data_IF_558497173718
#
_entry.id   IF_558497173718
#
_cell.length_a   1.000
_cell.length_b   1.000
_cell.length_c   1.000
_cell.angle_alpha   90.00
_cell.angle_beta   90.00
_cell.angle_gamma   90.00
#
_symmetry.space_group_name_H-M   'P 1'
#
loop_
_entity.id
_entity.type
_entity.pdbx_description
1 polymer ?
#
# COMPACT_ATOMS: atom_id res chain seq x y z
N UNK A 1 6.05 29.42 9.28
CA UNK A 1 6.55 29.48 7.71
C UNK A 1 7.81 29.60 7.45
N UNK A 2 9.26 29.61 8.76
CA UNK A 2 10.34 29.38 8.00
C UNK A 2 10.67 27.66 7.93
N UNK A 3 10.18 27.10 9.03
CA UNK A 3 10.03 25.71 9.01
C UNK A 3 9.69 25.14 7.63
N UNK A 4 8.43 24.99 7.81
CA UNK A 4 8.03 24.65 6.06
C UNK A 4 8.47 24.96 5.09
N UNK A 5 8.97 26.37 4.80
CA UNK A 5 10.10 26.43 4.07
C UNK A 5 11.15 25.56 3.72
N UNK A 6 11.52 25.35 5.00
CA UNK A 6 13.16 24.54 4.95
C UNK A 6 12.72 23.21 4.49
N UNK A 7 11.45 22.27 5.05
CA UNK A 7 11.07 21.06 4.81
C UNK A 7 10.71 20.94 3.49
N UNK A 8 10.05 21.91 2.88
CA UNK A 8 9.81 21.71 1.41
C UNK A 8 10.99 21.70 0.57
N UNK A 9 12.20 22.50 0.82
CA UNK A 9 13.16 22.65 0.08
C UNK A 9 14.09 21.56 0.18
N UNK A 10 13.88 20.65 1.69
CA UNK A 10 14.78 19.65 1.52
C UNK A 10 14.14 18.48 0.64
N UNK A 11 12.73 18.22 1.02
CA UNK A 11 11.82 17.18 0.13
C UNK A 11 12.09 17.77 -1.01
N UNK A 12 12.26 19.17 -1.96
CA UNK A 12 12.08 19.08 -3.37
C UNK A 12 14.00 18.33 -3.50
N UNK A 13 14.99 18.66 -2.61
CA UNK A 13 16.52 18.40 -2.74
C UNK A 13 16.54 16.27 -3.11
N UNK A 14 14.98 15.93 -2.38
CA UNK A 14 14.82 14.39 -2.56
C UNK A 14 14.98 14.18 -4.23
N UNK A 15 14.92 15.01 -4.84
CA UNK A 15 14.94 14.31 -6.56
C UNK A 15 16.09 14.50 -6.80
N UNK A 16 17.36 15.26 -6.23
CA UNK A 16 18.85 14.75 -6.72
C UNK A 16 19.31 13.65 -6.22
N UNK A 17 20.00 12.96 -7.25
CA UNK A 17 21.10 12.00 -6.83
C UNK A 17 21.48 11.77 -5.60
N UNK A 18 22.07 12.86 -5.70
CA UNK A 18 22.63 13.37 -3.88
C UNK A 18 22.39 13.06 -2.68
N UNK A 19 20.67 13.11 -2.43
CA UNK A 19 19.86 12.89 -1.46
C UNK A 19 20.09 11.77 -0.92
N UNK A 20 20.34 10.44 -1.78
CA UNK A 20 20.99 9.21 -0.98
C UNK A 20 22.04 8.78 0.03
N UNK A 21 22.86 10.10 -0.13
CA UNK A 21 23.89 10.21 0.41
C UNK A 21 23.74 11.19 2.13
N UNK A 22 23.42 12.47 1.20
CA UNK A 22 22.85 13.08 2.45
C UNK A 22 21.85 13.56 3.55
N UNK A 23 20.45 12.86 3.49
CA UNK A 23 19.65 12.64 3.77
C UNK A 23 19.65 11.99 4.97
N UNK A 24 20.16 10.31 4.39
CA UNK A 24 19.86 9.32 5.77
C UNK A 24 20.76 10.03 6.66
N UNK A 25 21.72 10.34 6.91
CA UNK A 25 22.41 10.70 8.22
C UNK A 25 21.24 11.98 9.21
N UNK A 26 20.81 12.82 8.61
CA UNK A 26 19.97 13.77 8.76
C UNK A 26 18.24 13.25 9.43
N UNK A 27 17.72 12.53 8.92
CA UNK A 27 16.69 11.52 8.85
C UNK A 27 16.92 10.54 10.07
N UNK A 28 17.62 9.57 10.18
CA UNK A 28 18.02 8.59 10.86
C UNK A 28 18.47 9.07 12.37
N UNK A 29 18.37 10.97 12.95
CA UNK A 29 18.36 10.83 14.35
C UNK A 29 16.80 11.22 14.47
N UNK A 30 16.03 11.07 13.46
CA UNK A 30 14.54 11.07 14.11
C UNK A 30 14.25 12.69 14.03
N UNK A 31 14.86 14.05 13.12
CA UNK A 31 13.90 15.49 13.51
C UNK A 31 12.84 15.61 13.74
N UNK A 32 12.40 16.66 14.64
CA UNK A 32 11.10 16.95 14.93
C UNK A 32 10.42 17.35 13.37
N UNK A 33 10.87 17.70 12.32
CA UNK A 33 10.17 17.87 10.87
C UNK A 33 10.46 16.99 10.43
N UNK A 34 10.76 15.31 10.50
CA UNK A 34 10.89 14.30 9.66
C UNK A 34 9.61 13.88 9.00
N UNK A 35 8.44 14.07 10.22
CA UNK A 35 7.31 14.01 9.89
C UNK A 35 6.35 14.58 8.63
N UNK A 36 6.73 15.97 8.93
CA UNK A 36 6.51 16.94 7.59
C UNK A 36 7.06 17.03 6.38
N UNK A 37 8.46 16.23 6.40
CA UNK A 37 9.10 15.70 5.55
C UNK A 37 8.62 14.52 4.76
N UNK A 38 8.02 13.72 5.51
CA UNK A 38 7.77 12.74 4.92
C UNK A 38 6.44 12.72 4.34
N UNK A 39 5.46 13.58 5.40
CA UNK A 39 4.02 13.51 4.16
C UNK A 39 4.13 14.35 2.99
N UNK A 40 5.47 15.56 3.40
CA UNK A 40 5.41 16.42 2.16
C UNK A 40 6.14 15.42 0.88
N UNK A 41 7.04 14.34 0.93
CA UNK A 41 7.66 13.16 0.19
C UNK A 41 6.61 12.24 -0.44
N UNK A 42 6.03 11.77 0.64
CA UNK A 42 4.46 10.84 0.15
C UNK A 42 3.32 11.53 -0.94
N UNK A 43 3.50 12.76 -0.41
CA UNK A 43 2.15 14.15 -1.51
C UNK A 43 2.79 14.50 -2.62
N UNK A 44 4.11 13.92 -2.93
CA UNK A 44 4.57 14.42 -4.46
C UNK A 44 5.05 13.29 -5.24
N UNK A 45 4.26 12.69 -6.44
CA UNK A 45 5.01 11.57 -7.54
C UNK A 45 6.14 11.61 -7.89
N UNK A 46 6.60 12.75 -7.68
CA UNK A 46 8.19 12.99 -8.60
C UNK A 46 9.27 12.81 -7.47
N UNK A 47 9.01 12.17 -6.03
CA UNK A 47 10.12 12.48 -4.38
C UNK A 47 9.67 11.04 -4.47
N UNK A 48 8.40 10.33 -4.13
CA UNK A 48 8.04 9.01 -3.88
C UNK A 48 9.57 8.03 -4.23
N UNK A 49 9.84 7.88 -5.17
CA UNK A 49 10.89 6.74 -5.50
C UNK A 49 12.36 6.71 -4.84
N UNK A 50 12.70 8.30 -4.95
CA UNK A 50 13.96 8.23 -4.04
C UNK A 50 13.32 8.71 -2.60
N UNK A 51 12.13 8.88 -2.32
CA UNK A 51 12.13 9.13 -0.94
C UNK A 51 12.19 7.87 -0.19
N UNK A 52 11.17 6.64 -1.27
CA UNK A 52 11.39 5.42 -0.73
C UNK A 52 13.11 4.84 0.11
N UNK A 53 13.67 5.34 -1.48
CA UNK A 53 15.08 4.66 -1.21
C UNK A 53 15.81 5.45 -0.03
N UNK A 54 15.78 6.77 0.84
CA UNK A 54 15.96 6.93 1.50
C UNK A 54 15.20 6.15 2.90
N UNK A 55 13.82 6.25 2.98
CA UNK A 55 13.44 5.87 3.19
C UNK A 55 14.01 4.24 3.92
N UNK A 56 14.13 3.10 2.74
CA UNK A 56 14.69 2.62 3.22
C UNK A 56 15.88 1.98 3.50
N UNK A 57 17.00 3.00 3.33
CA UNK A 57 17.97 3.43 3.72
C UNK A 57 18.20 3.33 5.22
N UNK A 58 17.75 4.10 6.02
CA UNK A 58 17.49 4.54 7.49
C UNK A 58 16.52 3.24 7.61
N UNK A 59 15.90 2.13 7.23
CA UNK A 59 15.35 1.53 7.99
C UNK A 59 16.86 0.44 8.31
N UNK A 60 17.59 0.29 7.16
CA UNK A 60 19.06 -0.47 7.56
C UNK A 60 20.23 -0.20 8.89
N UNK A 61 20.89 -0.64 8.46
CA UNK A 61 22.00 0.27 9.79
C UNK A 61 22.67 1.28 9.00
N UNK A 62 23.11 2.18 9.82
CA UNK A 62 23.52 2.03 11.04
C UNK A 62 22.37 2.60 12.39
N UNK A 63 20.75 3.11 11.74
CA UNK A 63 19.85 3.72 11.99
C UNK A 63 18.60 2.69 12.47
N UNK A 64 18.33 1.71 11.94
CA UNK A 64 17.56 0.48 12.36
C UNK A 64 16.13 0.88 12.48
N UNK A 65 15.80 2.05 11.79
CA UNK A 65 14.76 2.67 11.91
C UNK A 65 13.65 2.12 11.07
N UNK A 66 13.06 0.80 11.13
CA UNK A 66 12.72 -0.09 11.04
C UNK A 66 10.93 -0.41 11.62
N UNK A 67 11.13 0.30 12.60
CA UNK A 67 9.66 0.11 12.80
C UNK A 67 8.80 1.32 12.41
N UNK A 68 7.75 0.64 11.22
CA UNK A 68 6.30 1.64 10.29
C UNK A 68 6.45 3.01 11.11
N UNK A 69 5.94 4.21 10.04
CA UNK A 69 5.32 5.31 10.80
C UNK A 69 4.23 5.13 9.91
N UNK A 70 2.55 6.55 10.13
CA UNK A 70 1.81 6.62 9.68
C UNK A 70 2.28 7.17 8.37
N UNK A 71 3.42 7.94 8.17
CA UNK A 71 3.85 8.52 6.37
C UNK A 71 4.21 7.13 5.48
N UNK A 72 4.73 6.24 6.16
CA UNK A 72 5.25 5.23 5.54
C UNK A 72 4.19 4.28 4.57
N UNK A 73 2.88 4.37 4.80
CA UNK A 73 1.57 3.53 4.80
C UNK A 73 1.80 4.67 3.17
N UNK A 74 1.39 5.96 3.69
CA UNK A 74 1.07 6.51 1.98
C UNK A 74 2.52 6.82 1.47
N UNK A 75 3.55 6.48 1.64
CA UNK A 75 4.82 6.44 1.14
C UNK A 75 4.14 5.15 -0.37
N UNK A 76 4.15 4.14 0.66
CA UNK A 76 3.98 2.81 0.40
C UNK A 76 2.91 2.32 -0.97
N UNK A 77 1.84 3.70 -0.49
CA UNK A 77 0.50 3.57 -1.24
C UNK A 77 0.84 3.98 -2.97
N UNK A 78 1.50 5.67 -2.85
CA UNK A 78 1.81 5.84 -3.92
C UNK A 78 2.74 5.33 -4.82
N UNK A 79 4.05 4.48 -3.87
CA UNK A 79 5.06 4.16 -4.62
C UNK A 79 4.44 2.99 -5.13
N UNK A 80 3.34 2.14 -4.34
CA UNK A 80 2.99 0.96 -5.69
C UNK A 80 2.15 0.95 -6.53
N UNK A 81 1.97 2.60 -7.10
CA UNK A 81 1.23 2.94 -8.17
C UNK A 81 2.10 3.22 -9.25
N UNK A 82 3.40 3.65 -8.81
CA UNK A 82 4.79 3.56 -9.74
C UNK A 82 5.28 2.93 -9.74
N UNK A 83 5.80 1.97 -8.66
CA UNK A 83 6.83 0.72 -8.72
C UNK A 83 6.47 -0.17 -7.48
N UNK A 84 5.34 -1.15 -8.21
CA UNK A 84 5.13 -2.11 -7.20
C UNK A 84 5.95 -2.78 -6.98
N UNK A 85 7.22 -3.03 -6.93
CA UNK A 85 8.66 -3.83 -6.83
C UNK A 85 9.31 -2.80 -5.58
N UNK A 86 9.49 -1.63 -5.85
CA UNK A 86 9.99 -0.83 -4.94
C UNK A 86 8.89 -0.63 -3.92
N UNK A 87 7.29 -0.71 -3.87
CA UNK A 87 6.46 -0.79 -2.77
C UNK A 87 7.19 -2.29 -1.42
N UNK A 88 7.37 -3.10 -2.48
CA UNK A 88 7.49 -4.11 -1.78
C UNK A 88 8.81 -3.91 -0.85
N UNK A 89 9.51 -3.70 -1.59
CA UNK A 89 10.75 -3.44 -1.00
C UNK A 89 11.10 -3.05 0.30
N UNK A 90 10.48 -1.61 -0.08
CA UNK A 90 10.15 -0.56 1.28
C UNK A 90 9.31 -1.40 2.49
N UNK A 91 8.39 -1.76 2.01
CA UNK A 91 7.50 -2.87 3.09
C UNK A 91 8.18 -3.77 3.62
N UNK A 92 9.13 -4.33 3.28
CA UNK A 92 10.15 -5.62 3.44
C UNK A 92 10.79 -4.59 4.80
N UNK A 93 11.85 -3.58 4.48
CA UNK A 93 12.94 -2.86 5.15
C UNK A 93 11.75 -2.49 6.46
N UNK A 94 10.54 -2.11 6.28
CA UNK A 94 10.11 -1.70 7.31
C UNK A 94 9.53 -3.12 8.43
N UNK A 95 9.88 -4.02 7.43
CA UNK A 95 9.52 -5.30 8.70
C UNK A 95 7.68 -5.92 8.77
N UNK A 96 7.50 -4.90 7.56
CA UNK A 96 5.68 -5.25 7.56
C UNK A 96 5.87 -6.69 7.35
N UNK A 97 5.21 -7.32 7.90
CA UNK A 97 5.12 -9.18 7.53
C UNK A 97 3.74 -9.12 6.72
N UNK A 98 3.90 -9.69 5.75
CA UNK A 98 2.85 -10.40 5.39
C UNK A 98 2.05 -11.42 6.06
N UNK A 99 0.66 -11.79 5.85
CA UNK A 99 0.14 -12.95 6.61
C UNK A 99 1.15 -14.46 6.62
N UNK A 100 0.72 -15.35 7.03
CA UNK A 100 1.46 -16.31 7.00
C UNK A 100 2.13 -16.69 5.55
N UNK A 101 3.32 -17.23 5.81
CA UNK A 101 4.04 -17.55 4.71
C UNK A 101 3.45 -18.61 3.75
N UNK A 102 2.56 -19.23 3.94
CA UNK A 102 1.96 -20.15 2.97
C UNK A 102 0.58 -19.68 2.37
N UNK A 103 0.34 -18.29 2.34
CA UNK A 103 -0.44 -17.66 1.82
C UNK A 103 0.09 -16.23 0.82
N UNK A 104 -0.29 -16.32 -0.49
CA UNK A 104 0.11 -15.03 -1.14
C UNK A 104 -0.88 -14.00 -0.75
N UNK A 105 -2.33 -14.12 -0.76
CA UNK A 105 -3.03 -12.38 -0.11
C UNK A 105 -2.58 -12.62 1.45
N UNK A 106 -2.77 -11.52 2.23
CA UNK A 106 -3.11 -11.15 2.94
C UNK A 106 -4.10 -10.86 3.56
N UNK A 107 -4.55 -11.18 4.97
CA UNK A 107 -5.85 -10.66 5.22
C UNK A 107 -6.71 -11.97 4.13
N UNK A 108 -6.35 -12.69 3.82
CA UNK A 108 -7.21 -13.79 3.11
C UNK A 108 -8.68 -14.04 3.74
N UNK A 109 -8.56 -14.61 5.11
CA UNK A 109 -9.63 -14.63 5.73
C UNK A 109 -10.63 -13.39 6.21
N UNK A 110 -10.29 -12.30 5.64
CA UNK A 110 -10.65 -11.11 5.94
C UNK A 110 -11.17 -10.69 7.61
N UNK A 111 -10.23 -11.31 8.58
CA UNK A 111 -10.42 -11.52 10.07
C UNK A 111 -10.12 -9.99 10.77
N UNK A 112 -9.31 -9.05 9.77
CA UNK A 112 -9.02 -7.45 10.35
C UNK A 112 -9.09 -6.64 9.67
N UNK A 113 -9.28 -5.35 10.03
CA UNK A 113 -9.29 -4.19 9.08
C UNK A 113 -8.15 -3.83 8.32
N UNK A 114 -8.29 -4.24 6.92
CA UNK A 114 -6.80 -3.31 6.26
C UNK A 114 -5.74 -2.40 6.92
N UNK A 115 -4.59 -2.67 6.61
CA UNK A 115 -3.90 -1.39 7.19
C UNK A 115 -2.77 -1.04 6.78
N UNK A 116 -2.70 -1.71 5.09
CA UNK A 116 -1.21 -1.63 4.74
C UNK A 116 -1.61 -1.30 3.32
N UNK A 117 -2.88 -0.74 2.92
CA UNK A 117 -3.03 -1.01 1.54
C UNK A 117 -1.81 0.17 0.54
N UNK A 118 -1.29 -0.49 -0.82
CA UNK A 118 -2.61 -1.79 -1.22
C UNK A 118 -1.61 -3.31 -1.16
N UNK A 119 -1.06 -3.61 0.23
CA UNK A 119 -0.55 -4.60 0.26
C UNK A 119 -1.24 -5.89 1.06
N UNK A 120 -2.10 -4.77 1.74
CA UNK A 120 -3.71 -5.52 2.22
C UNK A 120 -4.57 -5.08 1.29
N UNK A 121 -5.94 -5.60 1.89
CA UNK A 121 -7.25 -4.88 1.23
C UNK A 121 -7.35 -3.03 0.90
N UNK A 122 -7.24 -3.23 -0.02
CA UNK A 122 -7.81 -2.34 -0.65
C UNK A 122 -9.36 -1.46 -1.02
N UNK A 123 -10.02 -0.93 -0.22
CA UNK A 123 -11.50 -1.16 -0.08
C UNK A 123 -11.64 0.35 -0.91
N UNK A 124 -12.77 0.28 -1.93
CA UNK A 124 -12.86 1.56 -2.74
C UNK A 124 -14.40 1.46 -2.45
N UNK A 125 -14.50 2.55 -2.46
CA UNK A 125 -15.93 3.32 -2.55
C UNK A 125 -16.15 4.46 -3.34
N UNK A 126 -16.84 3.65 -4.47
CA UNK A 126 -17.72 4.68 -5.65
C UNK A 126 -19.21 5.09 -5.24
N UNK A 127 -19.46 6.04 -5.46
CA UNK A 127 -21.20 6.32 -5.31
C UNK A 127 -21.85 5.47 -5.56
N UNK A 128 -21.66 4.43 -6.72
CA UNK A 128 -22.01 3.08 -6.79
C UNK A 128 -21.32 1.59 -7.04
N UNK A 129 -20.37 2.05 -6.44
CA UNK A 129 -19.76 0.17 -5.63
C UNK A 129 -19.50 0.60 -4.57
N UNK A 130 -19.02 -0.50 -3.50
CA UNK A 130 -18.70 -0.19 -2.15
C UNK A 130 -18.06 -1.18 -1.92
N UNK A 131 -17.12 -1.68 -1.00
CA UNK A 131 -16.36 -2.79 0.07
C UNK A 131 -16.04 -2.69 1.00
N UNK A 132 -16.94 -3.41 2.18
CA UNK A 132 -16.23 -3.16 3.53
C UNK A 132 -15.54 -4.82 3.88
N UNK A 133 -14.46 -4.92 4.88
CA UNK A 133 -14.84 -5.85 5.62
C UNK A 133 -15.64 -6.18 6.96
N UNK A 134 -15.97 -7.40 6.98
CA UNK A 134 -16.55 -7.66 8.53
C UNK A 134 -16.22 -8.75 9.07
N UNK A 135 -14.87 -8.42 10.13
CA UNK A 135 -14.05 -8.96 11.02
C UNK A 135 -14.73 -10.23 11.47
N UNK A 136 -15.45 -9.88 12.08
CA UNK A 136 -16.05 -11.27 13.01
C UNK A 136 -16.41 -12.44 12.51
N UNK A 137 -17.40 -11.82 11.15
CA UNK A 137 -18.09 -12.97 10.44
C UNK A 137 -17.06 -13.64 9.20
N UNK A 138 -15.44 -12.60 9.10
CA UNK A 138 -14.57 -13.22 8.54
C UNK A 138 -15.03 -13.09 6.74
N UNK A 139 -15.64 -12.29 6.22
CA UNK A 139 -16.17 -11.71 5.14
C UNK A 139 -15.87 -10.28 4.17
N UNK A 140 -15.63 -10.08 3.05
CA UNK A 140 -15.39 -9.09 2.67
C UNK A 140 -17.06 -9.01 2.16
N UNK A 141 -17.75 -8.03 1.86
CA UNK A 141 -18.94 -7.65 1.51
C UNK A 141 -18.86 -6.67 0.67
N UNK A 142 -19.43 -6.61 -0.47
CA UNK A 142 -19.79 -6.42 -1.77
C UNK A 142 -20.77 -5.43 -2.48
N UNK A 143 -20.80 -4.07 -2.57
CA UNK A 143 -22.41 -3.33 -2.83
C UNK A 143 -22.33 -3.06 -4.08
N UNK A 144 -23.18 -2.93 -5.01
CA UNK A 144 -23.33 -2.31 -6.28
C UNK A 144 -24.93 -1.89 -6.70
N UNK A 145 -24.86 -0.92 -7.09
CA UNK A 145 -26.39 -0.25 -7.79
C UNK A 145 -26.60 -1.37 -9.57
N UNK A 146 -27.72 -1.27 -9.66
CA UNK A 146 -28.02 -2.46 -10.59
C UNK A 146 -27.00 -1.39 -12.18
N UNK A 147 -27.14 -2.15 -13.06
CA UNK A 147 -26.00 -1.87 -14.00
C UNK A 147 -24.58 -1.32 -13.54
N UNK A 148 -23.86 -0.78 -12.21
CA UNK A 148 -22.93 -0.38 -12.10
C UNK A 148 -21.93 -1.24 -12.39
N UNK A 149 -20.68 -1.53 -12.55
CA UNK A 149 -19.32 -2.04 -12.97
C UNK A 149 -18.40 -1.24 -12.69
N UNK A 150 -17.01 -2.20 -11.89
CA UNK A 150 -15.91 -1.48 -11.27
C UNK A 150 -15.15 -2.22 -10.63
N UNK A 151 -14.14 -1.18 -9.74
CA UNK A 151 -13.53 -2.46 -9.25
C UNK A 151 -13.89 -2.15 -7.90
N UNK A 152 -14.21 -3.12 -6.81
CA UNK A 152 -14.60 -2.45 -5.05
C UNK A 152 -13.35 -2.99 -4.44
N UNK A 153 -12.55 -3.82 -4.88
CA UNK A 153 -11.34 -4.42 -4.00
C UNK A 153 -9.71 -4.46 -4.37
N UNK A 154 -9.03 -4.65 -3.90
CA UNK A 154 -8.11 -4.93 -4.58
C UNK A 154 -6.60 -4.96 -3.91
N UNK A 155 -5.93 -5.74 -4.32
CA UNK A 155 -4.99 -6.11 -3.21
C UNK A 155 -3.48 -6.26 -4.12
N UNK A 156 -2.34 -5.86 -3.64
CA UNK A 156 -1.42 -6.44 -4.71
C UNK A 156 -0.15 -7.59 -4.52
N UNK A 157 -0.28 -7.99 -4.79
CA UNK A 157 0.41 -9.65 -3.83
C UNK A 157 2.10 -9.63 -5.02
N UNK A 158 2.72 -10.76 -4.49
CA UNK A 158 4.15 -10.99 -5.02
C UNK A 158 4.11 -11.97 -5.42
N UNK A 159 4.30 -12.08 -7.11
CA UNK A 159 4.65 -13.47 -7.45
C UNK A 159 5.91 -14.18 -7.00
N UNK A 160 6.12 -14.98 -6.22
CA UNK A 160 7.50 -15.20 -5.71
C UNK A 160 8.28 -16.32 -7.46
N UNK A 161 7.60 -16.92 -7.88
CA UNK A 161 8.15 -17.72 -8.98
C UNK A 161 7.25 -17.57 -10.32
N UNK A 162 7.80 -17.86 -11.51
CA UNK A 162 6.79 -18.22 -12.51
C UNK A 162 6.45 -19.37 -12.03
N UNK A 163 4.71 -19.58 -12.48
CA UNK A 163 3.71 -20.88 -12.54
C UNK A 163 2.55 -20.99 -12.29
N UNK A 164 1.66 -21.50 -12.30
CA UNK A 164 0.39 -21.39 -12.56
C UNK A 164 0.10 -21.60 -10.96
N UNK A 165 -1.22 -20.30 -10.80
CA UNK A 165 -1.99 -20.20 -9.36
C UNK A 165 -2.92 -20.20 -9.45
N UNK A 166 -3.51 -20.54 -8.69
CA UNK A 166 -4.98 -21.08 -8.22
C UNK A 166 -5.31 -20.22 -6.85
N UNK A 167 -6.58 -19.20 -7.84
CA UNK A 167 -7.69 -18.03 -6.67
C UNK A 167 -8.69 -19.23 -6.59
N UNK A 168 -9.18 -19.14 -5.04
CA UNK A 168 -9.80 -19.68 -4.53
C UNK A 168 -10.82 -18.72 -3.75
N UNK A 169 -12.75 -18.74 -4.47
CA UNK A 169 -13.49 -17.95 -3.36
C UNK A 169 -14.50 -18.57 -3.43
N UNK A 170 -15.74 -17.90 -2.22
CA UNK A 170 -16.69 -18.54 -2.37
C UNK A 170 -17.58 -16.85 -2.20
N UNK A 171 -18.39 -16.84 -3.00
CA UNK A 171 -19.92 -15.82 -2.72
C UNK A 171 -20.75 -16.28 -2.14
N UNK A 172 -21.09 -15.39 -1.70
CA UNK A 172 -23.09 -15.56 -1.32
C UNK A 172 -23.83 -14.15 -1.63
N UNK A 173 -25.13 -14.62 -1.49
CA UNK A 173 -25.88 -13.54 -1.47
C UNK A 173 -26.03 -12.96 -3.22
N UNK A 174 -25.89 -13.88 -3.52
CA UNK A 174 -26.13 -12.85 -5.35
C UNK A 174 -27.75 -13.34 -5.27
N UNK A 175 -28.40 -12.42 -5.75
CA UNK A 175 -30.40 -11.96 -6.19
C UNK A 175 -30.37 -13.69 -7.32
N UNK A 176 -30.98 -14.20 -6.76
CA UNK A 176 -31.12 -15.20 -7.29
C UNK A 176 -32.12 -15.14 -9.16
N UNK A 177 -31.79 -14.02 -9.91
CA UNK A 177 -32.16 -13.51 -11.17
C UNK A 177 -31.04 -12.68 -11.45
N UNK A 178 -29.77 -13.08 -11.17
CA UNK A 178 -29.16 -12.22 -12.24
C UNK A 178 -28.70 -13.37 -13.38
N UNK A 179 -29.58 -12.99 -14.63
CA UNK A 179 -29.35 -13.04 -15.89
C UNK A 179 -27.76 -13.13 -15.99
N UNK A 180 -26.59 -13.71 -15.58
CA UNK A 180 -25.52 -13.53 -15.92
C UNK A 180 -25.01 -13.02 -17.23
N UNK A 181 -24.35 -11.91 -17.15
CA UNK A 181 -24.18 -11.32 -18.37
C UNK A 181 -23.55 -12.59 -19.11
N UNK A 182 -22.98 -12.74 -20.34
CA UNK A 182 -23.15 -13.93 -21.42
C UNK A 182 -21.25 -13.49 -21.12
N UNK A 183 -20.51 -13.36 -20.53
CA UNK A 183 -19.07 -12.48 -20.00
C UNK A 183 -18.09 -13.66 -19.12
N UNK A 184 -18.57 -13.65 -18.29
CA UNK A 184 -17.82 -13.96 -17.32
C UNK A 184 -18.13 -15.93 -17.12
N UNK A 185 -17.30 -16.67 -18.07
CA UNK A 185 -17.38 -17.59 -18.02
C UNK A 185 -15.84 -17.83 -17.65
N UNK A 186 -15.05 -18.28 -16.25
CA UNK A 186 -14.32 -18.63 -15.91
C UNK A 186 -12.79 -18.09 -16.23
N UNK A 187 -12.57 -17.53 -15.26
CA UNK A 187 -11.17 -16.77 -14.82
C UNK A 187 -10.41 -18.27 -14.74
#
# INVERSE_FOLDING_TARGET
KVRDLYVGRMAAATVNPGALSALPPLLGRRPEWGREYWTTVAGNSALVLNGARVRQKIAGSPWNLNTPEESDFLLIRELANLDPGAALKLSQALGLKRGSTSEILANSDFRHEPRFVPLDWELLQSGDIGADIEPEAGRLVLSSLPGSSGIAARQLVQIGAPGRYRLRWKVSGLPANTDAAPGCRRC
#
